data_IF_383011869799
#
_entry.id   IF_383011869799
#
_cell.length_a   1.000
_cell.length_b   1.000
_cell.length_c   1.000
_cell.angle_alpha   90.00
_cell.angle_beta   90.00
_cell.angle_gamma   90.00
#
_symmetry.space_group_name_H-M   'P 1'
#
loop_
_entity.id
_entity.type
_entity.pdbx_description
1 polymer ?
#
# COMPACT_ATOMS: atom_id res chain seq x y z
N UNK A 1 -19.17 -7.54 -14.41
CA UNK A 1 -18.49 -5.92 -15.05
C UNK A 1 -19.00 -5.61 -13.51
N UNK A 2 -17.87 -5.31 -12.13
CA UNK A 2 -18.11 -4.41 -10.78
C UNK A 2 -17.84 -3.41 -11.00
N UNK A 3 -18.47 -2.27 -10.86
CA UNK A 3 -18.33 -0.78 -10.60
C UNK A 3 -16.82 -0.58 -9.42
N UNK A 4 -16.23 0.26 -10.46
CA UNK A 4 -14.87 0.56 -9.84
C UNK A 4 -15.11 1.94 -9.08
N UNK A 5 -16.43 1.81 -7.86
CA UNK A 5 -16.46 3.05 -7.26
C UNK A 5 -15.85 2.51 -6.10
N UNK A 6 -14.65 3.16 -5.44
CA UNK A 6 -13.71 2.85 -4.10
C UNK A 6 -14.58 2.36 -2.90
N UNK A 7 -14.98 1.15 -2.79
CA UNK A 7 -15.22 0.76 -1.49
C UNK A 7 -14.39 1.75 -0.19
N UNK A 8 -14.97 2.03 0.58
CA UNK A 8 -14.63 3.65 1.36
C UNK A 8 -13.35 2.75 1.97
N UNK A 9 -12.01 2.50 1.68
CA UNK A 9 -10.99 2.43 2.27
C UNK A 9 -10.67 3.34 3.35
N UNK A 10 -10.75 3.37 4.50
CA UNK A 10 -10.03 3.78 5.68
C UNK A 10 -8.69 4.77 5.45
N UNK A 11 -8.63 5.77 5.75
CA UNK A 11 -7.54 6.91 5.60
C UNK A 11 -5.79 6.02 6.28
N UNK A 12 -5.92 5.19 6.50
CA UNK A 12 -5.18 4.61 7.50
C UNK A 12 -4.36 3.51 6.14
N UNK A 13 -5.35 3.00 6.04
CA UNK A 13 -4.77 2.17 4.75
C UNK A 13 -4.40 2.52 3.31
N UNK A 14 -5.00 3.66 3.30
CA UNK A 14 -4.21 4.74 2.14
C UNK A 14 -2.79 5.38 2.74
N UNK A 15 -2.79 5.30 4.29
CA UNK A 15 -1.27 5.78 4.56
C UNK A 15 -0.24 4.46 4.53
N UNK A 16 -0.90 3.78 4.81
CA UNK A 16 -0.06 2.05 5.01
C UNK A 16 0.58 2.20 3.36
N UNK A 17 -0.50 2.04 2.14
CA UNK A 17 -0.15 1.99 1.33
C UNK A 17 0.90 3.03 0.61
N UNK A 18 0.52 4.22 0.86
CA UNK A 18 1.95 5.03 0.37
C UNK A 18 3.03 4.99 0.91
N UNK A 19 3.02 4.40 2.32
CA UNK A 19 4.88 4.11 3.06
C UNK A 19 5.01 2.95 2.16
N UNK A 20 4.32 1.89 1.84
CA UNK A 20 4.53 0.72 1.28
C UNK A 20 5.01 0.92 0.15
N UNK A 21 4.52 1.68 -0.68
CA UNK A 21 4.82 1.81 -1.88
C UNK A 21 6.49 2.98 -1.84
N UNK A 22 7.31 3.68 -0.66
CA UNK A 22 8.09 4.26 -0.52
C UNK A 22 8.93 3.59 -0.16
N UNK A 23 8.76 2.47 0.68
CA UNK A 23 9.84 1.15 1.06
C UNK A 23 9.89 0.06 0.04
N UNK A 24 9.76 -0.08 -1.02
CA UNK A 24 9.69 -0.57 -2.15
C UNK A 24 8.59 -1.97 -2.24
N UNK A 25 7.70 -1.75 -1.55
CA UNK A 25 6.32 -2.51 -1.64
C UNK A 25 7.01 -4.02 -1.36
N UNK A 26 7.44 -4.30 -0.57
CA UNK A 26 7.99 -5.75 0.09
C UNK A 26 8.58 -5.91 1.57
N UNK A 27 8.53 -4.81 2.03
CA UNK A 27 8.78 -4.83 3.97
C UNK A 27 8.37 -6.33 4.59
N UNK A 28 9.14 -6.85 5.54
CA UNK A 28 8.66 -7.78 6.30
C UNK A 28 7.47 -7.08 7.01
N UNK A 29 6.58 -8.08 7.60
CA UNK A 29 5.74 -8.05 8.32
C UNK A 29 5.66 -7.27 9.67
N UNK A 30 6.61 -8.00 10.41
CA UNK A 30 7.27 -7.08 11.74
C UNK A 30 7.54 -5.34 11.73
N UNK A 31 8.42 -5.47 10.39
CA UNK A 31 8.76 -3.88 9.99
C UNK A 31 7.54 -2.75 9.90
N UNK A 32 6.67 -3.02 9.49
CA UNK A 32 5.07 -2.91 8.73
C UNK A 32 4.64 -2.81 10.00
N UNK A 33 4.41 -3.48 11.27
CA UNK A 33 3.55 -3.25 12.55
C UNK A 33 4.71 -2.41 13.22
N UNK A 34 5.89 -2.62 13.52
CA UNK A 34 6.28 -1.61 14.57
C UNK A 34 6.49 0.00 13.68
N UNK A 35 6.43 0.13 12.22
CA UNK A 35 6.13 0.99 11.77
C UNK A 35 4.96 1.88 12.21
N UNK A 36 3.88 0.89 12.68
CA UNK A 36 2.39 1.88 12.46
C UNK A 36 1.71 1.37 13.86
N UNK A 37 2.18 0.73 14.71
CA UNK A 37 1.97 0.29 16.27
C UNK A 37 1.85 1.98 16.87
N UNK A 38 2.91 3.03 16.64
CA UNK A 38 2.81 4.48 17.57
C UNK A 38 1.84 4.78 16.90
N UNK A 39 1.29 4.67 15.46
CA UNK A 39 0.11 5.38 14.66
C UNK A 39 -1.00 5.24 14.82
N UNK A 40 -1.42 3.61 16.16
CA UNK A 40 -2.52 2.94 15.99
C UNK A 40 -3.04 2.77 14.85
N UNK A 41 -2.11 2.39 14.05
CA UNK A 41 -2.67 1.53 12.43
C UNK A 41 -2.55 0.21 12.85
N UNK A 42 -3.70 -0.47 12.34
CA UNK A 42 -3.35 -2.36 12.69
C UNK A 42 -2.64 -2.95 10.81
N UNK A 43 -2.00 -2.90 10.84
CA UNK A 43 -1.69 -3.25 9.53
C UNK A 43 -2.27 -5.41 8.89
N UNK A 44 -2.42 -5.81 9.70
CA UNK A 44 -3.36 -6.95 9.47
C UNK A 44 -4.62 -6.80 9.14
N UNK A 45 -5.36 -6.06 10.08
CA UNK A 45 -6.53 -5.50 9.64
C UNK A 45 -6.88 -4.93 8.15
N UNK A 46 -5.46 -3.76 8.26
CA UNK A 46 -5.57 -3.18 6.61
C UNK A 46 -5.38 -4.16 5.25
N UNK A 47 -4.58 -5.29 5.80
CA UNK A 47 -4.43 -5.77 4.95
C UNK A 47 -5.24 -7.42 4.62
N UNK A 48 -6.18 -7.60 5.49
CA UNK A 48 -7.24 -8.25 5.70
C UNK A 48 -8.26 -7.69 4.41
N UNK A 49 -8.22 -6.87 4.43
CA UNK A 49 -9.31 -5.57 4.12
C UNK A 49 -9.40 -5.54 2.30
N UNK A 50 -8.27 -6.26 1.99
CA UNK A 50 -7.91 -6.00 0.96
C UNK A 50 -7.97 -6.85 0.47
N UNK A 51 -8.20 -6.78 -1.14
CA UNK A 51 -7.70 -8.30 -2.16
C UNK A 51 -6.42 -8.49 -2.07
N UNK A 52 -6.51 -10.27 -2.21
CA UNK A 52 -5.17 -10.93 -2.20
C UNK A 52 -4.39 -10.53 -3.76
N UNK A 53 -5.37 -10.29 -4.61
CA UNK A 53 -4.46 -9.35 -5.99
C UNK A 53 -3.52 -8.01 -6.28
N UNK A 54 -4.64 -7.30 -5.01
CA UNK A 54 -3.65 -6.09 -4.74
C UNK A 54 -2.42 -5.96 -3.40
N UNK A 55 -2.78 -6.93 -2.57
CA UNK A 55 -1.76 -6.95 -1.44
C UNK A 55 -2.00 -8.22 -1.05
N UNK A 56 -0.23 -8.86 -0.28
CA UNK A 56 -0.88 -10.11 0.35
C UNK A 56 0.52 -10.41 1.17
N UNK A 57 0.23 -11.35 2.43
CA UNK A 57 1.43 -11.48 3.14
C UNK A 57 1.88 -12.70 2.49
N UNK A 58 3.29 -13.06 2.12
CA UNK A 58 4.05 -13.83 1.85
C UNK A 58 5.46 -14.66 2.47
N UNK A 59 5.48 -15.94 2.28
CA UNK A 59 7.23 -16.44 2.91
C UNK A 59 7.81 -16.17 1.54
N UNK A 60 8.85 -15.05 2.51
CA UNK A 60 10.31 -14.86 1.83
C UNK A 60 11.33 -15.91 1.46
N UNK A 61 12.00 -16.00 0.54
CA UNK A 61 13.11 -17.02 0.52
C UNK A 61 13.80 -17.51 1.83
N UNK A 62 13.92 -16.77 2.69
CA UNK A 62 14.67 -16.79 3.77
C UNK A 62 13.81 -17.34 5.17
N UNK A 63 12.62 -17.28 4.51
CA UNK A 63 11.47 -17.91 6.12
C UNK A 63 10.87 -16.74 6.50
N UNK A 64 11.20 -15.54 5.90
CA UNK A 64 10.26 -14.29 6.69
C UNK A 64 9.08 -13.97 6.29
N UNK A 65 7.88 -13.31 7.19
CA UNK A 65 6.81 -13.35 6.47
C UNK A 65 7.12 -11.99 5.76
N UNK A 66 6.41 -11.45 4.58
CA UNK A 66 6.69 -9.82 3.96
C UNK A 66 5.46 -9.87 3.47
N UNK A 67 5.44 -8.11 3.31
CA UNK A 67 3.68 -8.20 2.84
C UNK A 67 4.42 -7.83 1.72
N UNK A 68 3.95 -8.04 0.23
CA UNK A 68 3.70 -7.73 -1.37
C UNK A 68 2.62 -6.46 -1.50
N UNK A 69 2.79 -5.53 -2.49
CA UNK A 69 2.23 -4.87 -3.04
C UNK A 69 2.32 -5.60 -3.84
N UNK A 70 1.27 -6.43 -4.78
CA UNK A 70 1.04 -6.72 -5.68
C UNK A 70 0.43 -5.30 -6.83
N UNK A 71 -0.64 -4.93 -6.82
CA UNK A 71 -0.84 -4.12 -7.70
C UNK A 71 -0.34 -2.61 -7.29
N UNK A 72 0.70 -2.25 -7.95
CA UNK A 72 0.82 -0.74 -7.49
C UNK A 72 0.45 0.30 -8.21
N UNK A 73 -0.60 0.34 -9.72
CA UNK A 73 -1.36 1.51 -10.19
C UNK A 73 -2.23 1.50 -9.17
N UNK A 74 -3.39 0.69 -8.72
CA UNK A 74 -4.10 0.94 -7.47
C UNK A 74 -3.67 1.15 -6.30
N UNK A 75 -2.93 0.71 -6.38
CA UNK A 75 -2.00 1.80 -4.45
C UNK A 75 -1.83 3.01 -4.87
N UNK A 76 -1.33 3.75 -6.19
CA UNK A 76 -0.86 4.80 -6.38
C UNK A 76 -2.44 5.75 -7.01
N UNK A 77 -3.70 5.21 -7.29
CA UNK A 77 -4.72 5.81 -7.88
C UNK A 77 -5.31 5.95 -6.14
N UNK A 78 -5.31 5.39 -5.38
CA UNK A 78 -5.44 5.32 -3.63
C UNK A 78 -4.85 6.48 -2.96
N UNK A 79 -3.35 6.17 -2.98
CA UNK A 79 -3.32 7.34 -2.17
C UNK A 79 -3.06 8.66 -3.32
N UNK A 80 -3.08 8.77 -4.31
CA UNK A 80 -3.93 10.11 -5.12
C UNK A 80 -5.48 10.63 -4.49
N UNK A 81 -5.73 10.09 -4.58
CA UNK A 81 -7.78 9.72 -3.97
C UNK A 81 -7.46 10.63 -2.46
N UNK A 82 -6.60 9.96 -1.92
CA UNK A 82 -6.63 10.41 -0.28
C UNK A 82 -5.67 11.83 -0.47
N UNK A 83 -5.04 12.43 -1.24
CA UNK A 83 -4.73 13.29 -1.26
C UNK A 83 -2.68 12.90 -0.74
N UNK A 84 -2.32 11.79 -0.39
CA UNK A 84 -0.98 11.27 0.59
C UNK A 84 -0.25 11.26 -0.70
N UNK A 85 -0.15 12.07 -1.79
CA UNK A 85 0.78 12.20 -2.58
C UNK A 85 2.31 12.05 -2.04
N UNK A 86 3.21 10.92 -2.37
CA UNK A 86 4.24 10.38 -2.64
C UNK A 86 4.73 11.12 -3.90
N UNK A 87 5.80 12.03 -3.68
CA UNK A 87 6.27 12.94 -5.00
C UNK A 87 6.90 11.93 -5.99
N UNK A 88 6.07 11.22 -6.92
CA UNK A 88 6.49 10.72 -8.13
C UNK A 88 7.25 11.43 -8.95
N UNK A 89 9.33 10.85 -8.50
CA UNK A 89 9.96 11.80 -9.33
C UNK A 89 9.60 10.93 -10.90
N UNK A 90 9.09 11.42 -12.07
CA UNK A 90 9.46 10.95 -13.46
C UNK A 90 7.88 11.32 -14.63
N UNK A 91 6.84 12.72 -14.43
CA UNK A 91 6.20 13.25 -15.03
C UNK A 91 7.09 14.42 -15.78
N UNK A 92 8.45 13.99 -16.64
CA UNK A 92 8.48 15.29 -17.73
C UNK A 92 7.94 15.78 -18.52
N UNK A 93 6.79 16.77 -18.20
CA UNK A 93 5.97 17.49 -18.83
C UNK A 93 7.20 18.10 -19.95
N UNK A 94 6.56 17.15 -21.00
CA UNK A 94 6.34 17.64 -22.38
C UNK A 94 5.77 18.76 -22.71
N UNK A 95 6.24 19.79 -22.30
CA UNK A 95 5.40 21.24 -23.11
C UNK A 95 6.28 21.49 -24.40
N UNK A 96 4.65 21.35 -25.43
CA UNK A 96 5.04 21.19 -26.68
C UNK A 96 4.81 22.84 -26.68
#
# INVERSE_FOLDING_TARGET
>A
MNELSPPRLPVETARFLAWLMKVGGMPSLERCKRKWEREGIDVEECIRNLDISVIRIQISRSGEKVVKLVDWAWAAQWVSFHNLSIPHHGQMRRII
#
